data_IF_931599989122
#
_entry.id   IF_931599989122
#
_cell.length_a   1.000
_cell.length_b   1.000
_cell.length_c   1.000
_cell.angle_alpha   90.00
_cell.angle_beta   90.00
_cell.angle_gamma   90.00
#
_symmetry.space_group_name_H-M   'P 1'
#
loop_
_entity.id
_entity.type
_entity.pdbx_description
1 polymer ?
#
# COMPACT_ATOMS: atom_id res chain seq x y z
N UNK A 1 24.19 -9.94 33.02
CA UNK A 1 23.63 -11.00 32.06
C UNK A 1 22.24 -10.99 33.08
N UNK A 2 21.83 -9.62 33.38
CA UNK A 2 20.50 -9.13 34.00
C UNK A 2 19.41 -8.33 33.32
N UNK A 3 19.28 -8.51 31.78
CA UNK A 3 18.78 -7.81 30.87
C UNK A 3 18.13 -8.87 29.95
N UNK A 4 17.80 -9.74 29.78
CA UNK A 4 16.95 -10.60 29.05
C UNK A 4 15.61 -11.44 29.15
N UNK A 5 15.40 -11.17 30.65
CA UNK A 5 14.05 -12.09 31.43
C UNK A 5 12.60 -10.96 31.04
N UNK A 6 12.83 -9.69 30.70
CA UNK A 6 11.59 -8.89 30.69
C UNK A 6 10.58 -8.69 28.89
N UNK A 7 10.82 -9.79 28.33
CA UNK A 7 9.69 -9.65 27.35
C UNK A 7 9.11 -11.26 27.47
N UNK A 8 7.68 -10.32 27.99
CA UNK A 8 6.62 -11.29 27.91
C UNK A 8 6.12 -11.39 26.62
N UNK A 9 6.20 -13.15 26.06
CA UNK A 9 6.30 -13.81 25.08
C UNK A 9 4.53 -14.14 25.23
N UNK A 10 4.20 -12.70 24.25
CA UNK A 10 2.10 -13.20 24.45
C UNK A 10 2.16 -13.85 23.17
N UNK A 11 1.43 -14.85 23.17
CA UNK A 11 0.87 -15.88 22.08
C UNK A 11 -0.47 -15.85 22.36
N UNK A 12 -0.65 -15.69 20.98
CA UNK A 12 -2.50 -16.14 20.53
C UNK A 12 -2.22 -18.06 19.95
N UNK A 13 -3.41 -18.71 20.49
CA UNK A 13 -3.93 -19.55 20.12
C UNK A 13 -5.39 -19.68 19.35
N UNK A 14 -5.86 -20.51 18.85
CA UNK A 14 -7.15 -20.30 17.84
C UNK A 14 -7.52 -22.24 18.82
N UNK A 15 -8.41 -22.14 19.39
CA UNK A 15 -8.85 -23.38 19.64
C UNK A 15 -10.06 -23.73 19.20
N UNK A 16 -10.53 -24.76 18.16
CA UNK A 16 -11.60 -25.34 17.51
C UNK A 16 -12.95 -25.62 17.92
N UNK A 17 -12.79 -27.02 19.35
CA UNK A 17 -13.30 -27.41 20.09
C UNK A 17 -13.01 -27.62 21.79
N UNK A 18 -14.40 -26.99 22.19
CA UNK A 18 -15.99 -27.54 21.72
C UNK A 18 -16.41 -26.45 21.41
N UNK A 19 -15.65 -25.28 21.61
CA UNK A 19 -15.96 -23.98 20.55
C UNK A 19 -14.91 -23.51 19.95
N UNK A 20 -15.02 -22.52 18.85
CA UNK A 20 -14.24 -21.50 18.53
C UNK A 20 -13.91 -20.22 19.46
N UNK A 21 -12.66 -20.76 20.02
CA UNK A 21 -12.16 -19.45 21.01
C UNK A 21 -10.57 -19.06 20.59
N UNK A 22 -10.05 -17.59 21.21
CA UNK A 22 -9.10 -17.17 20.35
C UNK A 22 -8.28 -16.96 21.97
N UNK A 23 -7.78 -17.79 22.47
CA UNK A 23 -6.76 -17.64 23.75
C UNK A 23 -5.37 -16.88 24.11
N UNK A 24 -5.14 -15.74 24.02
CA UNK A 24 -4.16 -15.49 24.51
C UNK A 24 -3.47 -15.87 26.10
N UNK A 25 -2.12 -16.30 25.68
CA UNK A 25 -1.20 -16.84 26.88
C UNK A 25 0.06 -16.15 27.34
N UNK A 26 0.48 -15.91 28.74
CA UNK A 26 1.57 -15.80 28.95
C UNK A 26 2.17 -16.62 29.47
N UNK A 27 3.63 -16.48 29.90
CA UNK A 27 4.28 -17.32 30.29
C UNK A 27 4.72 -16.65 30.79
N UNK A 28 5.17 -17.07 32.41
CA UNK A 28 6.44 -16.30 33.41
C UNK A 28 7.01 -17.42 34.49
N UNK A 29 8.10 -17.01 33.95
CA UNK A 29 9.26 -18.16 35.16
C UNK A 29 9.02 -17.95 36.23
N UNK A 30 8.71 -18.75 37.19
CA UNK A 30 8.90 -18.37 38.80
C UNK A 30 10.57 -18.64 39.12
N UNK A 31 11.08 -17.54 39.25
CA UNK A 31 12.40 -17.42 40.06
C UNK A 31 12.52 -18.53 41.33
N UNK A 32 12.85 -19.16 41.62
CA UNK A 32 12.99 -19.43 43.32
C UNK A 32 14.40 -19.36 43.55
N UNK A 33 14.78 -18.35 44.88
CA UNK A 33 16.54 -18.23 45.11
C UNK A 33 16.98 -19.55 45.37
N UNK A 34 16.48 -21.15 45.57
CA UNK A 34 17.18 -21.99 45.62
C UNK A 34 16.86 -22.84 44.24
N UNK A 35 18.25 -23.34 43.44
CA UNK A 35 17.77 -23.78 42.06
C UNK A 35 17.63 -25.41 41.98
N UNK A 36 16.13 -25.24 42.73
CA UNK A 36 15.99 -26.58 42.45
C UNK A 36 14.99 -26.96 42.36
N UNK A 37 13.94 -25.74 41.76
CA UNK A 37 12.24 -26.17 41.19
C UNK A 37 11.87 -24.60 41.21
N UNK A 38 12.22 -24.67 39.52
CA UNK A 38 11.90 -23.48 38.54
C UNK A 38 10.07 -24.06 37.92
N UNK A 39 9.37 -23.38 38.34
CA UNK A 39 8.19 -23.67 38.26
C UNK A 39 7.87 -22.38 36.87
N UNK A 40 6.74 -22.48 36.22
CA UNK A 40 6.32 -21.24 35.36
C UNK A 40 4.90 -21.03 35.56
N UNK A 41 4.55 -20.11 35.72
CA UNK A 41 3.00 -19.50 36.12
C UNK A 41 2.29 -19.26 34.18
N UNK A 42 1.67 -20.13 33.90
CA UNK A 42 0.88 -19.78 32.26
C UNK A 42 -0.37 -19.05 32.79
N UNK A 43 -0.65 -18.03 32.23
CA UNK A 43 -1.65 -17.14 32.20
C UNK A 43 -2.57 -17.00 30.84
N UNK A 44 -3.80 -17.65 31.17
CA UNK A 44 -4.49 -17.89 29.77
C UNK A 44 -6.15 -16.77 30.06
N UNK A 45 -5.70 -15.99 28.88
CA UNK A 45 -6.74 -14.69 28.81
C UNK A 45 -8.19 -15.48 27.37
N UNK A 46 -9.12 -15.78 27.73
CA UNK A 46 -10.06 -15.77 26.34
C UNK A 46 -10.47 -14.20 25.68
N UNK A 47 -9.75 -14.03 24.61
CA UNK A 47 -9.79 -12.79 23.79
C UNK A 47 -10.49 -12.77 22.58
N UNK A 48 -11.62 -14.13 23.04
CA UNK A 48 -12.52 -14.07 21.52
C UNK A 48 -13.62 -12.83 20.84
N UNK A 49 -14.23 -12.23 22.48
CA UNK A 49 -14.86 -11.26 22.41
C UNK A 49 -14.43 -9.76 21.57
N UNK A 50 -13.04 -9.59 22.10
CA UNK A 50 -11.77 -8.41 21.92
C UNK A 50 -11.66 -8.29 20.46
N UNK A 51 -11.15 -9.70 19.87
CA UNK A 51 -10.94 -9.92 18.10
C UNK A 51 -12.24 -10.22 17.81
N UNK A 52 -13.44 -10.09 18.28
CA UNK A 52 -14.48 -10.17 17.37
C UNK A 52 -15.28 -8.95 16.69
N UNK A 53 -14.99 -7.99 17.80
CA UNK A 53 -15.23 -6.57 18.29
C UNK A 53 -14.44 -5.97 17.19
N UNK A 54 -12.85 -5.79 17.52
CA UNK A 54 -11.99 -5.47 16.60
C UNK A 54 -12.06 -5.37 15.39
N UNK A 55 -12.58 -7.01 14.79
CA UNK A 55 -12.84 -7.36 13.25
C UNK A 55 -13.76 -6.63 12.65
N UNK A 56 -14.87 -6.65 13.30
CA UNK A 56 -16.24 -5.80 13.27
C UNK A 56 -16.44 -4.21 13.14
N UNK A 57 -14.94 -3.41 14.13
CA UNK A 57 -15.15 -1.79 14.35
C UNK A 57 -13.89 -1.72 12.91
N UNK A 58 -13.33 -2.79 12.67
CA UNK A 58 -12.05 -2.60 11.46
C UNK A 58 -13.23 -2.65 10.40
N UNK A 59 -14.14 -3.90 9.76
CA UNK A 59 -14.89 -3.71 8.71
C UNK A 59 -15.86 -2.61 9.37
N UNK A 60 -16.56 -2.03 9.91
CA UNK A 60 -17.53 -1.36 9.85
C UNK A 60 -16.72 0.31 9.36
N UNK A 61 -15.12 0.53 9.58
CA UNK A 61 -14.63 1.76 9.77
C UNK A 61 -14.10 1.68 8.01
N UNK A 62 -14.08 0.41 7.54
CA UNK A 62 -13.80 0.30 5.85
C UNK A 62 -14.91 0.30 5.29
N UNK A 63 -16.34 -0.34 5.79
CA UNK A 63 -17.70 0.60 4.86
C UNK A 63 -17.48 1.47 4.83
N UNK A 64 -17.22 2.54 5.93
CA UNK A 64 -17.67 3.96 5.90
C UNK A 64 -16.20 4.53 5.14
N UNK A 65 -15.44 4.32 5.07
CA UNK A 65 -14.78 4.61 4.12
C UNK A 65 -15.10 4.28 2.26
N UNK A 66 -15.18 2.94 2.33
CA UNK A 66 -15.54 2.25 0.28
C UNK A 66 -17.15 3.49 0.41
N UNK A 67 -18.09 4.21 1.61
CA UNK A 67 -19.13 5.08 0.94
C UNK A 67 -18.29 6.42 1.09
N UNK A 68 -17.75 6.81 1.72
CA UNK A 68 -16.56 8.28 1.18
C UNK A 68 -16.04 7.93 -0.11
N UNK A 69 -15.84 7.21 -0.44
CA UNK A 69 -14.64 7.09 -1.54
C UNK A 69 -15.56 6.71 -2.93
N UNK A 70 -16.59 6.19 -2.49
CA UNK A 70 -17.77 6.11 -3.34
C UNK A 70 -18.73 6.82 -4.20
N UNK A 71 -19.12 7.65 -2.71
CA UNK A 71 -19.33 9.32 -3.60
C UNK A 71 -18.48 9.94 -4.14
N UNK A 72 -17.21 10.31 -4.05
CA UNK A 72 -16.03 11.10 -4.37
C UNK A 72 -15.90 10.63 -5.95
N UNK A 73 -16.04 9.19 -6.18
CA UNK A 73 -15.49 8.44 -7.22
C UNK A 73 -16.86 9.14 -8.16
N UNK A 74 -18.03 9.19 -7.65
CA UNK A 74 -19.39 9.27 -8.87
C UNK A 74 -19.20 10.83 -9.03
N UNK A 75 -18.59 11.84 -8.83
CA UNK A 75 -18.05 13.20 -8.85
C UNK A 75 -17.43 13.48 -9.43
N UNK A 76 -16.14 12.40 -9.16
CA UNK A 76 -14.67 12.53 -10.35
C UNK A 76 -15.18 11.61 -11.83
N UNK A 77 -15.33 10.60 -11.58
CA UNK A 77 -16.57 10.17 -12.68
C UNK A 77 -17.47 10.59 -13.45
N UNK A 78 -17.73 11.22 -12.98
CA UNK A 78 -19.41 12.74 -13.31
C UNK A 78 -18.64 13.48 -14.41
N UNK A 79 -17.24 14.25 -14.02
CA UNK A 79 -16.64 15.41 -14.58
C UNK A 79 -16.10 14.98 -15.84
N UNK A 80 -15.40 14.13 -16.13
CA UNK A 80 -14.84 13.59 -17.66
C UNK A 80 -15.98 13.08 -18.53
N UNK A 81 -16.77 12.38 -17.99
CA UNK A 81 -17.68 11.76 -18.21
C UNK A 81 -19.16 12.99 -19.15
N UNK A 82 -18.65 14.24 -18.26
CA UNK A 82 -19.83 15.70 -18.97
C UNK A 82 -18.32 16.33 -19.92
N UNK A 83 -17.59 16.52 -19.75
CA UNK A 83 -16.67 16.60 -20.44
C UNK A 83 -16.38 16.09 -22.14
N UNK A 84 -16.94 14.68 -22.25
CA UNK A 84 -16.62 14.10 -23.07
C UNK A 84 -18.02 14.01 -24.07
N UNK A 85 -19.00 13.88 -23.29
CA UNK A 85 -20.33 14.26 -23.95
C UNK A 85 -20.48 15.48 -24.59
N UNK A 86 -20.05 16.68 -24.16
CA UNK A 86 -19.77 18.04 -24.57
C UNK A 86 -19.12 17.98 -26.12
N UNK A 87 -17.83 17.21 -25.78
CA UNK A 87 -16.78 16.76 -27.43
C UNK A 87 -17.55 15.97 -28.08
N UNK A 88 -18.33 14.66 -27.58
CA UNK A 88 -18.98 14.15 -28.39
C UNK A 88 -20.37 15.25 -29.47
N UNK A 89 -21.24 16.01 -28.29
CA UNK A 89 -21.77 17.01 -29.13
C UNK A 89 -20.90 17.89 -30.40
N UNK A 90 -20.44 18.43 -29.74
CA UNK A 90 -19.60 19.15 -30.90
C UNK A 90 -18.96 18.73 -31.87
N UNK A 91 -17.96 17.37 -31.69
CA UNK A 91 -18.08 15.95 -33.36
C UNK A 91 -19.44 16.33 -33.90
N UNK A 92 -20.55 15.64 -33.11
CA UNK A 92 -22.09 15.35 -34.09
C UNK A 92 -21.78 16.70 -34.83
N UNK A 93 -21.94 18.05 -34.45
CA UNK A 93 -22.30 19.14 -34.62
C UNK A 93 -21.52 19.29 -35.92
N UNK A 94 -19.82 19.54 -35.91
CA UNK A 94 -19.03 19.95 -37.24
C UNK A 94 -19.12 18.87 -38.39
N UNK A 95 -19.54 17.28 -37.93
CA UNK A 95 -19.61 16.55 -39.20
C UNK A 95 -21.41 17.15 -39.86
N UNK A 96 -22.01 17.14 -38.86
CA UNK A 96 -23.08 17.68 -39.77
C UNK A 96 -23.24 18.94 -40.54
N UNK A 97 -22.33 19.87 -39.60
CA UNK A 97 -21.81 21.10 -40.74
C UNK A 97 -21.48 20.72 -42.12
N UNK A 98 -20.46 19.85 -42.12
CA UNK A 98 -19.64 19.15 -43.44
C UNK A 98 -20.65 18.57 -44.43
N UNK A 99 -21.41 18.05 -43.90
CA UNK A 99 -22.89 17.13 -44.72
C UNK A 99 -23.47 17.68 -44.81
N UNK A 100 -24.12 19.21 -44.30
CA UNK A 100 -24.80 20.16 -45.11
C UNK A 100 -24.28 20.95 -45.96
N UNK A 101 -23.41 20.98 -45.98
CA UNK A 101 -22.37 22.37 -46.81
C UNK A 101 -21.66 21.19 -48.30
N UNK A 102 -21.88 19.96 -47.96
CA UNK A 102 -21.88 18.60 -49.25
C UNK A 102 -23.02 18.94 -49.83
N UNK A 103 -24.23 19.09 -49.34
CA UNK A 103 -25.30 18.65 -49.91
C UNK A 103 -26.00 20.02 -50.38
N UNK A 104 -25.81 20.82 -49.97
CA UNK A 104 -26.40 22.58 -50.39
C UNK A 104 -25.71 22.93 -51.93
N UNK A 105 -24.34 22.56 -52.10
CA UNK A 105 -23.70 23.80 -52.80
C UNK A 105 -22.51 22.68 -53.63
N UNK A 106 -22.63 21.07 -53.35
CA UNK A 106 -21.86 20.78 -54.10
C UNK A 106 -20.28 21.05 -53.36
N UNK A 107 -19.12 20.13 -54.17
CA UNK A 107 -18.00 20.23 -53.74
C UNK A 107 -17.06 21.27 -54.30
N UNK A 108 -17.18 23.01 -53.98
CA UNK A 108 -17.21 23.70 -54.65
C UNK A 108 -15.23 24.00 -54.16
N UNK A 109 -14.91 25.22 -55.06
CA UNK A 109 -13.42 24.95 -54.10
C UNK A 109 -13.04 26.15 -52.72
N UNK A 110 -14.13 26.53 -52.70
CA UNK A 110 -14.17 27.37 -51.38
C UNK A 110 -14.34 26.22 -49.93
N UNK A 111 -14.95 24.77 -50.63
CA UNK A 111 -15.31 24.43 -49.11
C UNK A 111 -13.91 22.82 -49.56
N UNK A 112 -13.41 22.98 -50.57
CA UNK A 112 -11.98 21.69 -50.37
C UNK A 112 -11.44 23.00 -49.67
N UNK A 113 -10.92 24.22 -49.54
CA UNK A 113 -10.09 25.34 -49.26
C UNK A 113 -10.61 24.74 -47.67
N UNK A 114 -11.84 24.91 -47.23
CA UNK A 114 -11.61 24.93 -45.86
C UNK A 114 -11.91 23.41 -44.85
N UNK A 115 -11.61 22.58 -46.01
CA UNK A 115 -12.03 20.68 -45.55
C UNK A 115 -10.27 20.55 -44.59
N UNK A 116 -9.27 20.89 -44.68
CA UNK A 116 -8.44 20.72 -43.80
C UNK A 116 -8.50 21.47 -42.63
N UNK A 117 -9.01 22.30 -42.25
CA UNK A 117 -9.93 22.71 -40.75
C UNK A 117 -10.69 22.28 -40.28
N UNK A 118 -11.53 22.08 -41.10
CA UNK A 118 -12.33 20.92 -40.44
C UNK A 118 -12.09 19.57 -39.91
N UNK A 119 -11.21 19.37 -40.72
CA UNK A 119 -10.36 17.78 -39.75
C UNK A 119 -9.73 17.70 -38.75
N UNK A 120 -8.85 19.40 -39.22
CA UNK A 120 -7.26 19.12 -37.79
C UNK A 120 -8.64 19.74 -36.75
N UNK A 121 -9.41 20.18 -36.60
CA UNK A 121 -10.82 20.43 -35.56
C UNK A 121 -11.71 19.28 -34.95
N UNK A 122 -11.54 18.17 -36.23
CA UNK A 122 -12.78 16.65 -35.68
C UNK A 122 -11.52 16.27 -34.58
N UNK A 123 -10.12 15.72 -35.37
CA UNK A 123 -9.10 15.68 -34.93
C UNK A 123 -8.83 16.01 -33.43
N UNK A 124 -8.58 16.81 -33.40
CA UNK A 124 -8.72 17.65 -32.05
C UNK A 124 -9.25 17.09 -31.18
N UNK A 125 -10.94 17.31 -31.22
CA UNK A 125 -11.78 17.15 -30.82
C UNK A 125 -12.13 15.28 -30.43
N UNK A 126 -11.50 14.42 -30.94
CA UNK A 126 -10.83 12.91 -30.97
C UNK A 126 -10.13 13.28 -29.79
N UNK A 127 -9.04 13.79 -29.95
CA UNK A 127 -8.04 13.12 -28.81
C UNK A 127 -8.35 14.04 -27.47
N UNK A 128 -8.61 15.18 -27.61
CA UNK A 128 -9.75 15.37 -26.40
C UNK A 128 -10.33 14.32 -25.83
N UNK A 129 -11.15 13.51 -26.52
CA UNK A 129 -12.32 12.85 -26.11
C UNK A 129 -11.47 11.49 -25.86
N UNK A 130 -10.44 11.00 -26.43
CA UNK A 130 -9.82 9.96 -26.15
C UNK A 130 -8.61 10.32 -24.70
N UNK A 131 -8.42 11.46 -24.29
CA UNK A 131 -7.79 12.02 -23.02
C UNK A 131 -9.36 11.64 -21.96
N UNK A 132 -10.01 11.90 -22.20
CA UNK A 132 -10.95 11.59 -21.06
C UNK A 132 -11.31 10.23 -21.04
N UNK A 133 -11.17 9.97 -21.77
CA UNK A 133 -11.58 8.18 -21.37
C UNK A 133 -10.48 7.58 -20.72
N UNK A 134 -9.25 7.92 -20.88
CA UNK A 134 -8.46 7.25 -20.16
C UNK A 134 -7.74 7.83 -19.03
N UNK A 135 -8.46 9.10 -18.94
CA UNK A 135 -8.55 9.14 -17.15
C UNK A 135 -9.50 8.93 -16.59
N UNK A 136 -10.91 8.42 -17.03
CA UNK A 136 -11.95 7.67 -16.56
C UNK A 136 -11.40 6.01 -16.00
N UNK A 137 -10.48 5.53 -16.93
CA UNK A 137 -9.86 4.73 -16.52
C UNK A 137 -8.94 4.36 -15.33
N UNK A 138 -8.20 5.44 -15.85
CA UNK A 138 -7.33 5.72 -14.17
C UNK A 138 -7.76 5.90 -13.24
N UNK A 139 -8.88 6.85 -13.03
CA UNK A 139 -10.02 6.59 -12.15
C UNK A 139 -10.31 5.70 -11.20
N UNK A 140 -11.27 4.73 -12.44
CA UNK A 140 -12.07 3.61 -12.01
C UNK A 140 -10.66 2.43 -11.38
N UNK A 141 -9.74 2.80 -12.28
CA UNK A 141 -8.91 1.35 -11.83
C UNK A 141 -8.13 1.89 -10.07
N UNK A 142 -7.95 3.18 -9.92
CA UNK A 142 -7.01 3.52 -8.79
C UNK A 142 -8.48 3.60 -7.35
N UNK A 143 -9.75 4.16 -7.89
CA UNK A 143 -10.83 3.19 -6.90
C UNK A 143 -11.02 1.75 -6.73
N UNK A 144 -10.77 1.21 -7.98
CA UNK A 144 -10.85 -0.26 -7.33
C UNK A 144 -10.27 -0.82 -6.51
N UNK A 145 -8.40 -0.38 -7.39
CA UNK A 145 -7.67 -0.89 -6.24
C UNK A 145 -7.48 -0.31 -4.45
N UNK A 146 -8.45 0.78 -4.42
CA UNK A 146 -8.82 1.55 -2.73
C UNK A 146 -9.15 0.63 -1.94
N UNK A 147 -10.79 -0.25 -2.96
CA UNK A 147 -11.43 -0.89 -2.38
C UNK A 147 -11.30 -2.24 -2.09
N UNK A 148 -10.64 -2.68 -3.18
CA UNK A 148 -9.93 -4.08 -2.67
C UNK A 148 -8.89 -4.45 -1.79
N UNK A 149 -9.12 -5.17 -0.87
CA UNK A 149 -8.53 -5.92 0.21
C UNK A 149 -7.86 -6.94 -0.19
N UNK A 150 -6.42 -6.72 -0.90
CA UNK A 150 -5.87 -7.66 -1.36
C UNK A 150 -4.67 -8.33 0.22
N UNK A 151 -4.82 -8.83 1.39
CA UNK A 151 -3.58 -9.16 1.47
C UNK A 151 -2.75 -9.30 1.28
N UNK A 152 -1.63 -8.62 1.55
CA UNK A 152 -0.39 -8.70 1.15
C UNK A 152 0.40 -10.07 1.12
N UNK A 153 1.23 -10.26 -0.61
CA UNK A 153 1.51 -11.18 -0.58
C UNK A 153 3.36 -10.91 -0.26
N UNK A 154 3.45 -11.29 1.04
CA UNK A 154 4.85 -11.18 1.72
C UNK A 154 5.91 -12.09 0.81
N UNK A 155 6.65 -11.58 0.12
CA UNK A 155 7.88 -12.25 -0.30
C UNK A 155 9.24 -11.41 0.22
N UNK A 156 10.47 -12.02 0.33
CA UNK A 156 11.75 -11.79 0.43
C UNK A 156 12.37 -10.46 -0.12
N UNK A 157 12.68 -9.43 -0.19
CA UNK A 157 12.55 -8.15 -1.40
C UNK A 157 13.50 -7.11 -0.82
N UNK A 158 15.23 -7.20 -1.93
CA UNK A 158 15.84 -6.39 -1.58
C UNK A 158 15.14 -4.89 -2.01
N UNK A 159 15.09 -3.75 -0.41
CA UNK A 159 14.56 -2.73 -1.22
C UNK A 159 15.43 -1.99 -2.17
N UNK A 160 16.64 -1.97 -2.32
CA UNK A 160 17.63 -0.93 -3.48
C UNK A 160 16.91 -1.36 -4.73
N UNK A 161 16.89 -2.55 -4.80
CA UNK A 161 16.57 -3.28 -5.87
C UNK A 161 15.21 -2.89 -6.30
N UNK A 162 14.27 -3.17 -5.58
CA UNK A 162 12.50 -2.55 -5.63
C UNK A 162 12.41 -1.55 -6.07
N UNK A 163 13.50 -0.51 -5.31
CA UNK A 163 13.38 1.33 -5.47
C UNK A 163 14.11 1.66 -7.21
N UNK A 164 15.06 0.94 -7.42
CA UNK A 164 15.72 1.31 -8.89
C UNK A 164 14.60 0.39 -9.82
N UNK A 165 14.33 -0.53 -10.04
CA UNK A 165 12.92 -1.19 -10.28
C UNK A 165 11.73 0.11 -10.60
N UNK A 166 11.15 0.98 -9.96
CA UNK A 166 10.09 2.04 -9.64
C UNK A 166 10.65 3.03 -10.43
N UNK A 167 11.81 3.33 -9.55
CA UNK A 167 12.14 4.60 -10.79
C UNK A 167 12.64 4.28 -11.99
N UNK A 168 12.65 3.32 -12.40
CA UNK A 168 13.29 3.34 -14.23
C UNK A 168 12.24 2.74 -15.00
N UNK A 169 10.62 2.63 -14.57
CA UNK A 169 9.71 2.89 -14.68
C UNK A 169 9.04 4.68 -15.27
N UNK A 170 9.85 5.14 -14.42
CA UNK A 170 9.34 6.74 -14.33
C UNK A 170 10.23 7.92 -15.19
N UNK A 171 11.35 7.09 -15.57
CA UNK A 171 12.89 7.84 -16.40
C UNK A 171 11.77 8.93 -17.01
N UNK A 172 11.04 8.64 -18.22
CA UNK A 172 10.91 9.72 -19.50
C UNK A 172 10.00 10.76 -18.75
N UNK A 173 9.25 10.80 -17.14
CA UNK A 173 8.95 11.66 -16.34
C UNK A 173 9.96 12.78 -15.80
N UNK A 174 11.10 11.78 -15.61
CA UNK A 174 12.19 12.60 -14.95
C UNK A 174 12.81 13.26 -16.19
N UNK A 175 13.25 12.67 -16.94
CA UNK A 175 13.64 13.63 -18.45
C UNK A 175 13.25 14.50 -18.95
N UNK A 176 12.08 14.52 -18.96
CA UNK A 176 10.64 16.16 -19.33
C UNK A 176 10.79 17.21 -18.30
N UNK A 177 11.67 16.76 -17.04
CA UNK A 177 11.20 18.01 -15.84
C UNK A 177 12.28 18.42 -15.24
N UNK A 178 13.39 18.04 -15.46
CA UNK A 178 14.56 18.73 -15.53
C UNK A 178 14.97 18.05 -13.69
N UNK A 179 14.36 17.14 -13.45
CA UNK A 179 14.49 16.71 -11.80
C UNK A 179 15.57 15.16 -11.45
N UNK A 180 16.17 16.39 -10.87
CA UNK A 180 17.52 15.09 -10.01
C UNK A 180 16.78 14.32 -9.10
N UNK A 181 17.22 13.04 -8.91
CA UNK A 181 16.82 11.83 -8.00
C UNK A 181 18.58 11.03 -7.59
N UNK A 182 18.69 11.53 -6.40
CA UNK A 182 19.74 11.11 -5.38
C UNK A 182 19.27 10.10 -4.49
N UNK A 183 20.11 8.62 -4.91
CA UNK A 183 19.44 8.00 -4.13
C UNK A 183 20.58 7.62 -2.90
N UNK A 184 20.93 7.83 -1.43
CA UNK A 184 21.62 7.43 -0.39
C UNK A 184 20.94 5.87 0.12
N UNK A 185 21.79 5.28 0.06
CA UNK A 185 21.84 3.78 0.83
C UNK A 185 23.26 3.45 1.29
N UNK A 186 23.06 2.45 2.41
CA UNK A 186 23.97 2.31 2.93
C UNK A 186 24.39 1.03 2.23
N UNK A 187 26.15 0.17 2.34
CA UNK A 187 25.97 -0.96 0.98
C UNK A 187 25.47 -1.89 1.36
N UNK A 188 24.60 -2.31 2.61
CA UNK A 188 24.28 -3.36 2.99
C UNK A 188 22.63 -3.13 3.52
N UNK A 189 21.63 -3.74 3.18
CA UNK A 189 20.52 -3.35 3.82
C UNK A 189 20.09 -4.99 3.52
N UNK A 190 19.49 -5.19 5.13
CA UNK A 190 18.66 -6.80 5.52
C UNK A 190 17.26 -6.85 4.16
N UNK A 191 16.94 -8.05 3.58
CA UNK A 191 15.81 -8.05 2.77
C UNK A 191 14.57 -8.14 4.02
N UNK A 192 13.34 -7.71 3.61
CA UNK A 192 12.17 -7.28 4.22
C UNK A 192 11.20 -8.44 3.72
N UNK A 193 10.07 -8.74 4.47
CA UNK A 193 8.73 -9.61 3.73
C UNK A 193 7.99 -8.53 2.91
N UNK A 194 7.84 -8.07 1.67
CA UNK A 194 6.48 -6.77 1.67
C UNK A 194 6.05 -7.92 0.13
N UNK A 195 4.98 -6.72 0.15
CA UNK A 195 4.50 -6.86 -1.75
C UNK A 195 5.01 -6.12 -2.41
N UNK A 196 5.43 -6.77 -3.21
CA UNK A 196 6.28 -6.38 -4.41
C UNK A 196 5.52 -4.86 -4.90
N UNK A 197 4.71 -5.04 -5.59
CA UNK A 197 3.70 -4.49 -6.68
C UNK A 197 2.89 -3.57 -5.69
N UNK A 198 2.53 -3.63 -4.42
CA UNK A 198 2.28 -2.72 -3.36
C UNK A 198 2.91 -1.61 -3.41
N UNK A 199 4.36 -2.25 -2.65
CA UNK A 199 5.21 -1.19 -2.54
C UNK A 199 5.73 -0.49 -3.69
N UNK A 200 5.84 -1.26 -4.54
CA UNK A 200 6.08 -0.35 -6.14
C UNK A 200 5.01 0.75 -6.22
N UNK A 201 3.69 0.43 -5.77
CA UNK A 201 2.78 1.26 -6.03
C UNK A 201 2.99 2.66 -4.88
N UNK A 202 3.49 2.48 -4.12
CA UNK A 202 3.52 3.56 -2.68
C UNK A 202 4.61 4.22 -3.16
N UNK A 203 5.71 3.71 -3.81
CA UNK A 203 7.00 4.58 -4.29
C UNK A 203 6.20 5.59 -5.55
N UNK A 204 5.86 5.09 -6.28
CA UNK A 204 5.02 5.54 -7.35
C UNK A 204 4.56 6.64 -6.90
N UNK A 205 3.56 6.78 -6.26
CA UNK A 205 2.64 7.67 -5.51
C UNK A 205 3.22 8.64 -5.11
N UNK A 206 4.22 8.60 -3.93
CA UNK A 206 5.15 9.58 -3.61
C UNK A 206 5.59 10.19 -4.76
N UNK A 207 6.37 9.55 -5.39
CA UNK A 207 7.32 9.90 -6.26
C UNK A 207 6.49 10.83 -7.57
N UNK A 208 5.61 10.47 -7.69
CA UNK A 208 4.88 11.46 -8.80
C UNK A 208 4.18 12.90 -7.86
N UNK A 209 3.75 12.84 -6.89
CA UNK A 209 4.03 13.72 -6.20
C UNK A 209 4.46 14.97 -5.20
N UNK A 210 5.87 14.13 -5.36
CA UNK A 210 7.22 14.64 -5.53
C UNK A 210 7.31 15.81 -7.05
N UNK A 211 7.14 15.12 -7.49
CA UNK A 211 7.74 15.73 -9.18
C UNK A 211 6.56 16.68 -9.77
N UNK A 212 5.39 16.47 -9.37
CA UNK A 212 4.27 17.14 -9.25
C UNK A 212 4.53 18.79 -8.22
N UNK A 213 4.76 18.75 -7.18
CA UNK A 213 5.23 19.65 -6.13
C UNK A 213 6.48 20.36 -6.70
N UNK A 214 6.75 20.05 -7.62
CA UNK A 214 8.35 20.52 -8.43
C UNK A 214 8.55 21.20 -10.05
N UNK A 215 7.36 21.82 -10.38
CA UNK A 215 7.13 21.88 -11.86
C UNK A 215 7.76 22.74 -12.88
N UNK A 216 9.01 23.26 -11.73
CA UNK A 216 10.37 24.00 -12.88
C UNK A 216 11.33 23.26 -12.73
N UNK A 217 11.40 21.85 -11.97
CA UNK A 217 12.57 21.31 -11.77
C UNK A 217 13.09 21.46 -10.56
N UNK A 218 13.53 20.55 -9.59
CA UNK A 218 14.47 20.45 -8.38
C UNK A 218 15.27 19.06 -7.84
N UNK A 219 15.52 18.56 -6.96
CA UNK A 219 15.60 17.71 -6.26
C UNK A 219 15.02 16.52 -5.57
N UNK A 220 14.97 15.49 -5.84
CA UNK A 220 14.00 14.54 -5.07
C UNK A 220 15.35 13.51 -4.45
N UNK A 221 15.80 13.47 -3.20
CA UNK A 221 16.34 12.59 -1.98
C UNK A 221 15.76 11.55 -1.54
N UNK A 222 16.41 10.64 -2.36
CA UNK A 222 15.74 8.84 -1.35
C UNK A 222 16.49 8.53 -0.59
N UNK A 223 16.47 8.50 0.74
CA UNK A 223 17.37 7.70 1.84
C UNK A 223 16.35 6.59 2.38
N UNK A 224 17.51 5.15 2.06
CA UNK A 224 17.53 4.31 2.81
C UNK A 224 17.66 3.86 4.03
N UNK A 225 17.40 3.67 5.04
CA UNK A 225 18.15 3.21 6.50
C UNK A 225 17.82 1.99 6.99
N UNK A 226 18.32 0.87 7.62
CA UNK A 226 17.98 0.52 8.40
C UNK A 226 18.14 0.73 10.12
N UNK A 227 16.62 0.25 10.51
CA UNK A 227 17.34 0.53 11.96
C UNK A 227 17.10 -0.99 12.65
N UNK A 228 16.82 -0.98 14.07
CA UNK A 228 16.55 -2.16 14.80
C UNK A 228 15.71 -2.88 14.45
N UNK A 229 14.59 -2.32 14.36
CA UNK A 229 13.19 -3.38 14.02
C UNK A 229 12.46 -2.94 12.49
N UNK A 230 12.94 -1.79 11.92
CA UNK A 230 12.40 -1.44 11.05
C UNK A 230 13.06 -0.72 9.61
N UNK A 231 12.84 -1.28 8.59
CA UNK A 231 13.65 -0.43 7.68
C UNK A 231 13.08 0.97 6.96
N UNK A 232 13.71 2.01 6.91
CA UNK A 232 13.04 3.71 6.69
C UNK A 232 13.45 3.87 5.09
N UNK A 233 12.67 4.36 4.43
CA UNK A 233 12.31 4.78 3.40
C UNK A 233 12.38 6.01 3.23
N UNK A 234 13.31 7.13 3.55
CA UNK A 234 12.78 8.54 2.86
C UNK A 234 12.77 9.22 1.56
N UNK A 235 11.30 9.77 1.32
CA UNK A 235 11.62 10.96 0.23
C UNK A 235 11.50 12.11 0.69
N UNK A 236 12.76 13.24 0.38
CA UNK A 236 12.76 14.25 0.41
C UNK A 236 12.47 15.24 -0.72
N UNK A 237 11.65 15.75 -1.31
CA UNK A 237 11.84 16.60 -2.19
C UNK A 237 11.54 17.88 -2.03
N UNK A 238 12.31 19.12 -3.16
CA UNK A 238 12.26 20.38 -3.09
C UNK A 238 11.21 21.49 -3.45
N UNK A 239 10.12 20.90 -3.32
CA UNK A 239 8.95 21.15 -4.28
C UNK A 239 8.21 22.57 -3.48
N UNK A 240 7.09 22.65 -4.12
CA UNK A 240 6.57 24.26 -3.22
C UNK A 240 5.92 23.81 -1.95
N UNK A 241 5.81 22.35 -1.61
CA UNK A 241 5.85 22.20 0.43
C UNK A 241 4.39 22.07 0.20
N UNK A 242 3.89 21.90 1.50
CA UNK A 242 2.11 21.80 2.02
C UNK A 242 1.78 22.50 2.93
N UNK A 243 1.11 23.56 3.49
CA UNK A 243 0.74 24.64 4.17
C UNK A 243 0.22 23.28 5.16
N UNK A 244 0.71 23.80 6.65
CA UNK A 244 0.02 24.13 7.74
C UNK A 244 -1.13 23.43 7.77
N UNK A 245 -2.47 24.12 7.18
CA UNK A 245 -3.81 23.85 7.47
C UNK A 245 -4.51 22.47 6.45
N UNK A 246 -3.33 22.07 5.47
CA UNK A 246 -3.69 20.61 4.66
C UNK A 246 -2.72 19.64 5.53
N UNK A 247 -1.96 19.44 6.24
CA UNK A 247 -1.06 18.79 6.82
C UNK A 247 -1.77 17.67 7.55
N UNK A 248 -3.02 18.17 8.05
CA UNK A 248 -3.45 16.88 9.16
C UNK A 248 -5.15 16.37 7.67
N UNK A 249 -4.96 16.79 6.84
CA UNK A 249 -5.59 16.05 5.54
C UNK A 249 -5.37 15.51 4.54
N UNK A 250 -4.41 15.72 4.52
CA UNK A 250 -3.30 15.09 3.49
C UNK A 250 -3.48 13.56 2.99
N UNK A 251 -3.90 12.57 4.09
CA UNK A 251 -4.19 11.15 4.01
C UNK A 251 -5.92 10.97 3.49
N UNK A 252 -6.57 11.98 3.86
CA UNK A 252 -8.18 12.17 3.64
C UNK A 252 -8.42 11.85 2.30
N UNK A 253 -9.36 10.67 1.64
CA UNK A 253 -9.83 10.60 0.54
C UNK A 253 -10.32 11.85 -0.15
N UNK A 254 -9.81 12.33 -1.10
CA UNK A 254 -10.14 13.23 -2.27
C UNK A 254 -9.62 14.92 -1.88
N UNK A 255 -9.06 14.73 -0.77
CA UNK A 255 -7.98 16.06 -0.38
C UNK A 255 -6.63 16.64 -1.12
N UNK A 256 -7.19 17.35 -1.88
CA UNK A 256 -5.63 17.90 -3.04
C UNK A 256 -6.41 19.58 -3.31
N UNK A 257 -4.66 19.28 -3.57
CA UNK A 257 -4.41 21.79 -3.52
C UNK A 257 -4.51 21.47 -5.01
N UNK A 258 -4.38 20.45 -5.78
CA UNK A 258 -3.89 20.15 -7.27
C UNK A 258 -5.09 20.14 -8.32
N UNK A 259 -5.96 20.95 -9.10
CA UNK A 259 -6.31 20.93 -10.40
C UNK A 259 -6.33 19.27 -11.01
N UNK A 260 -5.40 19.06 -10.88
CA UNK A 260 -4.90 17.39 -11.60
C UNK A 260 -4.79 16.15 -10.94
N UNK A 261 -5.20 16.38 -9.78
CA UNK A 261 -4.94 15.53 -8.61
C UNK A 261 -6.01 14.73 -8.25
N UNK A 262 -6.43 13.19 -7.72
CA UNK A 262 -7.71 12.68 -7.27
C UNK A 262 -7.42 12.51 -6.39
N UNK A 263 -6.74 13.19 -5.21
CA UNK A 263 -6.40 12.81 -3.95
C UNK A 263 -6.32 11.91 -3.15
N UNK A 264 -6.15 10.01 -4.04
CA UNK A 264 -6.35 9.18 -3.28
C UNK A 264 -4.93 8.71 -3.16
N UNK A 265 -4.14 9.46 -3.81
CA UNK A 265 -2.59 8.98 -3.98
C UNK A 265 -2.13 8.46 -2.46
N UNK A 266 -1.89 9.09 -1.69
CA UNK A 266 -0.93 9.46 -0.40
C UNK A 266 -2.36 8.92 0.80
N UNK A 267 -3.17 8.49 0.87
CA UNK A 267 -4.26 7.35 0.74
C UNK A 267 -3.78 5.92 0.77
N UNK A 268 -3.57 5.56 -0.45
CA UNK A 268 -3.27 4.67 -0.92
C UNK A 268 -2.02 4.16 -0.16
N UNK A 269 -1.05 5.10 0.07
CA UNK A 269 0.62 4.92 0.38
C UNK A 269 0.28 4.62 1.90
N UNK A 270 -0.72 5.49 3.06
CA UNK A 270 -0.84 5.22 4.14
C UNK A 270 -1.48 3.28 4.64
N UNK A 271 -2.80 3.52 3.73
CA UNK A 271 -3.32 1.87 3.41
C UNK A 271 -1.53 0.64 2.68
N UNK A 272 -1.24 0.64 1.80
CA UNK A 272 -0.11 -0.30 2.01
C UNK A 272 0.73 -0.24 2.90
N UNK A 273 1.32 0.50 3.56
CA UNK A 273 2.21 0.48 4.50
C UNK A 273 1.73 0.16 6.00
N UNK A 274 0.26 0.32 6.24
CA UNK A 274 -0.33 0.03 7.10
C UNK A 274 -0.79 -1.60 7.13
N UNK A 275 -1.23 -1.95 5.59
CA UNK A 275 -1.00 -3.27 5.34
C UNK A 275 -0.18 -4.17 5.56
N UNK A 276 1.36 -3.54 5.91
CA UNK A 276 2.56 -3.92 5.88
C UNK A 276 2.91 -4.07 7.32
N UNK A 277 2.27 -3.33 8.41
CA UNK A 277 2.56 -3.08 9.78
C UNK A 277 3.22 -2.24 9.82
N UNK A 278 3.36 -1.69 9.35
CA UNK A 278 4.46 -0.10 8.91
C UNK A 278 3.62 1.28 9.57
N UNK A 279 4.27 2.16 9.81
CA UNK A 279 3.61 3.44 9.52
C UNK A 279 4.69 4.56 8.54
N UNK A 280 3.81 6.03 8.54
CA UNK A 280 4.55 6.96 7.59
C UNK A 280 4.60 7.98 8.92
N UNK A 281 5.44 8.75 8.47
CA UNK A 281 5.82 10.30 8.61
C UNK A 281 5.79 11.34 7.76
N UNK A 282 5.21 12.50 8.22
CA UNK A 282 5.24 13.48 7.03
C UNK A 282 5.23 14.88 7.47
N UNK A 283 6.86 15.59 7.05
CA UNK A 283 7.07 17.09 6.96
C UNK A 283 6.90 17.45 6.24
N UNK A 284 6.73 19.23 6.01
CA UNK A 284 6.36 19.87 5.51
C UNK A 284 6.52 21.31 5.65
N UNK A 285 6.69 22.18 5.16
CA UNK A 285 7.07 23.68 4.88
C UNK A 285 6.85 24.07 3.72
N UNK A 286 5.74 25.13 3.58
CA UNK A 286 5.99 25.74 2.34
C UNK A 286 6.80 26.00 1.59
N UNK A 287 7.46 26.21 0.15
CA UNK A 287 8.59 26.72 -0.09
C UNK A 287 10.15 26.02 0.29
N UNK A 288 10.09 25.10 1.11
CA UNK A 288 10.89 24.42 1.48
C UNK A 288 10.53 22.86 1.27
N UNK A 289 9.78 22.46 0.77
CA UNK A 289 9.99 20.83 0.34
C UNK A 289 8.72 20.37 1.11
N UNK A 290 9.03 18.81 0.74
CA UNK A 290 8.32 17.81 1.89
C UNK A 290 8.90 16.94 2.01
N UNK A 291 9.22 16.09 2.78
CA UNK A 291 9.52 14.54 3.46
C UNK A 291 8.53 13.85 4.14
N UNK A 292 8.75 12.48 3.52
CA UNK A 292 7.59 11.92 4.08
C UNK A 292 8.57 10.50 3.93
N UNK A 293 8.47 9.62 5.15
CA UNK A 293 9.27 8.80 5.63
C UNK A 293 7.95 7.44 5.86
N UNK A 294 8.38 6.26 5.33
CA UNK A 294 7.54 5.07 5.44
C UNK A 294 8.86 4.27 5.90
N UNK A 295 7.69 3.59 7.13
CA UNK A 295 9.02 2.63 8.12
C UNK A 295 8.43 1.25 8.07
N UNK A 296 8.48 0.11 7.97
CA UNK A 296 8.60 -1.29 7.61
C UNK A 296 9.08 -1.88 8.04
N UNK A 297 8.63 -2.52 8.66
CA UNK A 297 9.08 -3.84 10.11
C UNK A 297 9.55 -4.88 9.17
N UNK A 298 10.71 -4.92 10.14
CA UNK A 298 11.28 -6.14 9.57
C UNK A 298 11.14 -7.47 10.33
N UNK A 299 10.31 -9.03 9.18
CA UNK A 299 9.84 -9.87 9.38
C UNK A 299 10.21 -10.18 10.90
N UNK A 300 9.24 -9.94 11.88
CA UNK A 300 9.87 -10.79 13.18
C UNK A 300 10.70 -12.59 12.85
N UNK A 301 11.74 -12.60 13.65
CA UNK A 301 12.29 -13.64 13.31
C UNK A 301 11.42 -14.15 14.02
N UNK A 302 10.42 -15.07 14.01
CA UNK A 302 10.23 -16.44 14.42
C UNK A 302 10.93 -17.00 14.58
N UNK A 303 11.25 -16.94 15.78
CA UNK A 303 12.51 -18.07 16.64
C UNK A 303 11.70 -19.47 16.69
N UNK A 304 12.41 -19.98 15.19
CA UNK A 304 12.05 -21.49 15.39
C UNK A 304 12.90 -21.95 16.56
N UNK A 305 12.34 -22.45 18.04
CA UNK A 305 12.14 -23.12 18.69
C UNK A 305 13.06 -24.09 17.58
N UNK A 306 14.00 -24.58 17.72
CA UNK A 306 14.76 -25.58 17.38
C UNK A 306 13.95 -26.99 17.85
N UNK A 307 13.19 -27.36 18.06
CA UNK A 307 13.10 -28.90 18.49
C UNK A 307 14.49 -29.53 18.51
N UNK A 308 15.20 -29.54 19.43
CA UNK A 308 16.12 -30.89 19.98
C UNK A 308 15.83 -31.75 19.86
N UNK A 309 16.06 -32.60 19.14
CA UNK A 309 15.19 -33.93 19.30
C UNK A 309 16.34 -34.51 20.38
N UNK A 310 15.31 -34.69 21.28
CA UNK A 310 15.69 -35.60 22.56
C UNK A 310 15.59 -36.52 22.00
N UNK A 311 16.86 -37.29 21.69
CA UNK A 311 17.72 -38.24 21.97
C UNK A 311 17.70 -38.75 23.16
N UNK A 312 16.81 -38.99 24.11
CA UNK A 312 16.81 -39.16 25.50
C UNK A 312 16.98 -40.93 25.30
N UNK A 313 17.79 -41.88 25.76
CA UNK A 313 17.71 -43.56 25.95
C UNK A 313 16.33 -43.62 26.69
N UNK A 314 15.15 -44.14 26.11
CA UNK A 314 14.42 -44.41 26.96
C UNK A 314 13.95 -45.89 25.89
N UNK A 315 14.53 -46.63 25.17
CA UNK A 315 14.54 -47.95 24.73
C UNK A 315 15.42 -48.91 25.26
N UNK A 316 15.07 -49.55 26.67
CA UNK A 316 15.41 -50.62 27.06
C UNK A 316 14.60 -50.35 28.40
N UNK A 317 13.32 -51.22 28.44
CA UNK A 317 13.32 -52.17 30.01
C UNK A 317 11.95 -52.20 29.62
N UNK A 318 11.41 -53.12 28.63
CA UNK A 318 10.18 -54.16 28.76
C UNK A 318 10.53 -55.29 28.51
N UNK A 319 11.68 -55.86 29.54
CA UNK A 319 11.64 -56.96 29.57
C UNK A 319 10.06 -58.10 30.23
N UNK A 320 9.73 -58.85 29.36
CA UNK A 320 9.23 -60.11 29.97
C UNK A 320 8.04 -59.49 31.52
N UNK A 321 7.24 -59.68 31.46
CA UNK A 321 6.33 -60.23 32.82
C UNK A 321 5.93 -61.45 32.19
N UNK A 322 6.19 -62.70 32.35
CA UNK A 322 5.83 -63.89 31.93
C UNK A 322 4.80 -64.28 32.88
N UNK A 323 3.63 -64.48 31.70
CA UNK A 323 2.53 -65.14 32.47
C UNK A 323 2.45 -66.73 32.40
N UNK A 324 2.58 -67.32 33.47
CA UNK A 324 2.92 -68.64 34.21
C UNK A 324 1.38 -69.16 34.48
N UNK A 325 1.01 -69.84 33.02
CA UNK A 325 -0.40 -70.82 33.86
C UNK A 325 0.28 -71.54 34.95
N UNK A 326 -0.49 -71.75 35.53
CA UNK A 326 -1.36 -72.76 36.85
C UNK A 326 -2.02 -73.23 36.56
N UNK A 327 -2.46 -74.35 36.04
CA UNK A 327 -3.81 -75.49 35.83
C UNK A 327 -3.17 -76.58 37.15
N UNK A 328 -4.41 -76.53 38.47
CA UNK A 328 -4.63 -77.96 38.78
C UNK A 328 -5.25 -77.39 39.94
N UNK A 329 -6.53 -78.11 39.74
CA UNK A 329 -7.49 -78.48 41.15
C UNK A 329 -8.39 -77.78 41.40
#
# INVERSE_FOLDING_TARGET
DEGEWSRLITREVEITYPAHRIVSFYVVPLSAEDNRDSGVVVILRDVTRDRVQEASLLESERLNAVQLLAAGVAHEIGNPLNALNIHLQLLDREIRGVQADMEHDGVTADMAAQLPSALDNLHELVEIARTEVSRLDLIITQFLRAIRPSKPKLVPVQMQSLLEEALTLMRHEVANRSIKIDIVAPPSLPEIRVDRDQIKQAIFNIVKNAFQAMPDGGCLTITLAAGTTHLGITFQDTGTGIAPEHLGRVFEPYHTTKSTGSGLGLMIVQRIVQDHGGHIELMSKPEEGTRIAIFLPFAERRMRLLATPVEGPYEQNIAHVDHGEKEGR
#
